data_IF_035783136934
#
_entry.id   IF_035783136934
#
_cell.length_a   1.000
_cell.length_b   1.000
_cell.length_c   1.000
_cell.angle_alpha   90.00
_cell.angle_beta   90.00
_cell.angle_gamma   90.00
#
_symmetry.space_group_name_H-M   'P 1'
#
loop_
_entity.id
_entity.type
_entity.pdbx_description
1 polymer ?
#
# COMPACT_ATOMS: atom_id res chain seq x y z
N UNK A 1 30.00 -7.54 -22.50
CA UNK A 1 29.68 -6.91 -21.08
C UNK A 1 28.12 -6.02 -21.48
N UNK A 2 27.26 -7.17 -21.32
CA UNK A 2 26.12 -6.40 -21.34
C UNK A 2 24.40 -6.83 -20.58
N UNK A 3 24.54 -7.69 -19.61
CA UNK A 3 23.62 -8.74 -19.08
C UNK A 3 23.27 -8.45 -17.72
N UNK A 4 23.60 -6.90 -17.16
CA UNK A 4 22.69 -6.29 -15.52
C UNK A 4 22.29 -5.46 -15.69
N UNK A 5 21.87 -4.86 -16.87
CA UNK A 5 20.85 -3.66 -16.33
C UNK A 5 19.29 -3.91 -17.13
N UNK A 6 18.69 -5.05 -17.18
CA UNK A 6 17.45 -5.25 -17.47
C UNK A 6 16.57 -6.07 -16.45
N UNK A 7 17.13 -6.69 -15.67
CA UNK A 7 16.59 -7.24 -14.55
C UNK A 7 15.82 -6.44 -13.63
N UNK A 8 16.13 -5.05 -13.26
CA UNK A 8 15.27 -3.90 -12.19
C UNK A 8 13.85 -3.10 -13.34
N UNK A 9 13.90 -3.44 -14.66
CA UNK A 9 12.82 -2.42 -15.78
C UNK A 9 11.84 -3.99 -15.21
N UNK A 10 12.31 -5.48 -15.08
CA UNK A 10 12.01 -6.31 -15.72
C UNK A 10 10.38 -6.43 -13.75
N UNK A 11 10.90 -5.91 -13.33
CA UNK A 11 10.38 -5.86 -11.59
C UNK A 11 9.35 -4.20 -11.70
N UNK A 12 9.84 -3.21 -12.48
CA UNK A 12 8.50 -2.14 -12.60
C UNK A 12 7.30 -2.39 -13.62
N UNK A 13 7.51 -3.69 -14.92
CA UNK A 13 6.69 -3.81 -15.17
C UNK A 13 5.44 -4.97 -14.94
N UNK A 14 5.79 -5.61 -13.58
CA UNK A 14 5.12 -6.53 -13.43
C UNK A 14 4.19 -6.52 -12.15
N UNK A 15 4.67 -5.07 -11.59
CA UNK A 15 3.67 -4.43 -10.67
C UNK A 15 2.84 -3.50 -11.39
N UNK A 16 3.15 -2.53 -12.76
CA UNK A 16 2.07 -1.97 -13.76
C UNK A 16 1.45 -3.35 -14.47
N UNK A 17 1.35 -3.94 -14.73
CA UNK A 17 1.01 -4.90 -15.78
C UNK A 17 -0.51 -5.41 -14.76
N UNK A 18 -0.31 -6.55 -13.58
CA UNK A 18 -1.18 -6.53 -12.26
C UNK A 18 -2.25 -5.51 -11.93
N UNK A 19 -1.85 -4.29 -11.54
CA UNK A 19 -3.00 -3.74 -11.72
C UNK A 19 -3.69 -3.30 -12.76
N UNK A 20 -3.09 -3.53 -14.11
CA UNK A 20 -3.92 -2.78 -15.23
C UNK A 20 -4.93 -3.39 -15.38
N UNK A 21 -4.95 -4.99 -14.70
CA UNK A 21 -6.52 -6.32 -15.51
C UNK A 21 -7.82 -5.45 -14.49
N UNK A 22 -7.41 -5.35 -13.08
CA UNK A 22 -8.63 -4.49 -12.23
C UNK A 22 -8.53 -3.24 -12.75
N UNK A 23 -7.88 -2.68 -12.62
CA UNK A 23 -8.53 -0.81 -13.53
C UNK A 23 -9.09 -1.10 -14.51
N UNK A 24 -9.39 -2.08 -15.13
CA UNK A 24 -10.00 -2.37 -16.10
C UNK A 24 -11.43 -2.83 -16.12
N UNK A 25 -11.83 -2.98 -14.72
CA UNK A 25 -13.10 -3.90 -14.60
C UNK A 25 -14.44 -2.56 -14.03
N UNK A 26 -13.64 -1.73 -13.96
CA UNK A 26 -14.34 -0.10 -13.97
C UNK A 26 -13.96 1.16 -13.98
N UNK A 27 -13.59 1.91 -14.92
CA UNK A 27 -12.84 2.79 -14.71
C UNK A 27 -13.88 3.88 -13.97
N UNK A 28 -15.09 3.58 -13.41
CA UNK A 28 -15.56 4.98 -12.75
C UNK A 28 -15.12 4.55 -11.03
N UNK A 29 -14.88 3.02 -10.46
CA UNK A 29 -14.62 3.14 -9.79
C UNK A 29 -13.52 3.29 -8.98
N UNK A 30 -13.18 4.58 -8.32
CA UNK A 30 -12.22 4.73 -7.56
C UNK A 30 -11.46 3.97 -6.01
N UNK A 31 -10.30 4.10 -6.12
CA UNK A 31 -9.65 3.35 -5.31
C UNK A 31 -9.77 3.18 -3.87
N UNK A 32 -10.43 4.70 -3.46
CA UNK A 32 -10.85 4.84 -2.18
C UNK A 32 -12.35 4.37 -1.72
N UNK A 33 -13.03 3.71 -2.76
CA UNK A 33 -14.29 3.19 -2.50
C UNK A 33 -14.24 1.50 -2.63
N UNK A 34 -12.66 1.12 -2.18
CA UNK A 34 -12.62 -0.35 -2.52
C UNK A 34 -12.78 -0.94 -0.92
N UNK A 35 -13.56 -1.65 -0.49
CA UNK A 35 -14.24 -2.14 0.47
C UNK A 35 -14.07 -3.55 1.03
N UNK A 36 -14.55 -4.45 1.66
CA UNK A 36 -14.37 -5.58 1.95
C UNK A 36 -15.23 -6.68 0.86
N UNK A 37 -16.06 -6.34 0.10
CA UNK A 37 -16.61 -6.99 -0.53
C UNK A 37 -15.94 -6.67 -1.59
N UNK A 38 -15.24 -5.81 -2.71
CA UNK A 38 -14.18 -6.24 -3.28
C UNK A 38 -12.76 -7.06 -3.20
N UNK A 39 -12.25 -6.67 -1.82
CA UNK A 39 -11.34 -7.46 -1.17
C UNK A 39 -11.27 -8.95 -1.31
N UNK A 40 -12.45 -9.68 -0.41
CA UNK A 40 -12.85 -10.61 -0.96
C UNK A 40 -12.79 -11.27 -2.37
N UNK A 41 -13.58 -10.24 -3.50
CA UNK A 41 -13.13 -10.86 -4.87
C UNK A 41 -11.78 -10.86 -5.51
N UNK A 42 -11.03 -9.94 -4.64
CA UNK A 42 -9.60 -9.85 -5.28
C UNK A 42 -8.95 -11.39 -5.53
N UNK A 43 -8.17 -11.43 -6.55
CA UNK A 43 -7.28 -12.39 -6.69
C UNK A 43 -5.95 -11.96 -5.84
N UNK A 44 -5.33 -13.06 -5.65
CA UNK A 44 -4.28 -13.29 -4.38
C UNK A 44 -3.14 -12.01 -4.70
N UNK A 45 -2.86 -11.97 -6.07
CA UNK A 45 -2.15 -11.27 -6.77
C UNK A 45 -2.12 -9.30 -6.84
N UNK A 46 -3.16 -9.62 -7.10
CA UNK A 46 -4.56 -7.93 -7.16
C UNK A 46 -4.26 -7.83 -5.28
N UNK A 47 -4.56 -8.59 -4.85
CA UNK A 47 -4.25 -7.92 -3.02
C UNK A 47 -2.75 -7.47 -2.94
N UNK A 48 -1.72 -8.41 -3.25
CA UNK A 48 -0.80 -7.94 -2.93
C UNK A 48 0.09 -6.67 -3.65
N UNK A 49 -0.37 -6.49 -5.21
CA UNK A 49 0.17 -5.18 -5.78
C UNK A 49 -0.85 -3.42 -5.07
N UNK A 50 -1.99 -4.06 -4.37
CA UNK A 50 -2.95 -3.23 -3.97
C UNK A 50 -2.14 -2.91 -2.50
N UNK A 51 -1.79 -3.57 -1.70
CA UNK A 51 -0.96 -3.75 0.11
C UNK A 51 0.38 -2.71 -0.62
N UNK A 52 0.98 -3.11 -1.63
CA UNK A 52 2.40 -2.70 -2.21
C UNK A 52 2.11 -1.58 -2.76
N UNK A 53 0.79 -0.93 -3.52
CA UNK A 53 0.59 0.30 -4.07
C UNK A 53 0.48 1.35 -3.19
N UNK A 54 -0.74 0.68 -1.70
CA UNK A 54 -0.69 1.93 -0.48
C UNK A 54 0.28 1.90 0.36
N UNK A 55 1.26 1.20 0.82
CA UNK A 55 2.45 1.20 1.60
C UNK A 55 3.23 2.23 0.72
N UNK A 56 3.63 1.75 -0.41
CA UNK A 56 4.43 2.68 -1.40
C UNK A 56 3.86 4.44 -1.12
N UNK A 57 2.19 4.37 -1.64
CA UNK A 57 2.18 5.55 -1.16
C UNK A 57 2.27 6.52 0.14
N UNK A 58 1.96 5.44 1.21
CA UNK A 58 1.94 5.83 2.25
C UNK A 58 3.41 6.41 2.59
N UNK A 59 4.36 5.63 2.18
CA UNK A 59 5.50 6.02 2.67
C UNK A 59 6.28 6.86 1.90
N UNK A 60 5.49 7.42 0.31
CA UNK A 60 5.61 8.41 -0.31
C UNK A 60 5.07 9.81 0.12
N UNK A 61 3.75 10.14 1.00
CA UNK A 61 3.01 10.90 1.51
C UNK A 61 3.97 11.09 2.57
N UNK A 62 4.43 10.28 3.40
CA UNK A 62 5.40 10.49 5.08
C UNK A 62 6.95 11.49 4.71
N UNK A 63 7.05 10.96 3.49
CA UNK A 63 8.77 11.77 3.07
C UNK A 63 8.16 12.45 2.41
N UNK A 64 6.88 12.96 1.61
CA UNK A 64 7.22 14.08 0.70
C UNK A 64 6.51 15.08 1.65
N UNK A 65 6.14 15.23 3.16
CA UNK A 65 5.57 15.83 4.05
C UNK A 65 6.71 17.54 4.53
N UNK A 66 7.75 17.43 3.58
CA UNK A 66 8.74 18.41 4.00
C UNK A 66 9.74 18.35 2.84
N UNK A 67 9.70 17.88 1.98
CA UNK A 67 10.37 17.57 0.87
C UNK A 67 10.44 18.76 -0.26
N UNK A 68 10.93 19.53 -1.04
CA UNK A 68 11.06 20.43 -1.89
C UNK A 68 11.17 19.54 -3.51
N UNK A 69 11.60 18.81 -3.44
CA UNK A 69 12.19 18.23 -4.90
C UNK A 69 12.20 16.65 -4.68
N UNK A 70 12.91 15.91 -6.06
CA UNK A 70 12.63 14.45 -5.56
C UNK A 70 14.06 13.78 -5.05
N UNK A 71 15.15 14.70 -4.85
CA UNK A 71 16.23 13.85 -4.29
C UNK A 71 16.16 14.01 -2.70
N UNK A 72 15.29 15.13 -2.07
CA UNK A 72 14.72 15.13 -0.75
C UNK A 72 14.04 13.98 -0.63
N UNK A 73 13.07 13.61 -1.09
CA UNK A 73 12.06 12.51 -1.40
C UNK A 73 12.56 11.20 -1.01
N UNK A 74 13.38 11.26 -1.90
CA UNK A 74 14.29 9.99 -2.17
C UNK A 74 15.30 9.60 -0.42
N UNK A 75 15.79 10.98 -0.06
CA UNK A 75 16.30 10.76 1.30
C UNK A 75 15.85 10.55 2.33
N UNK A 76 14.30 11.15 2.61
CA UNK A 76 13.72 11.07 3.73
C UNK A 76 13.03 10.03 3.47
N UNK A 77 12.58 8.65 2.46
CA UNK A 77 12.15 7.46 2.11
C UNK A 77 13.50 6.49 2.44
N UNK A 78 14.83 6.73 1.93
CA UNK A 78 16.22 5.69 2.95
C UNK A 78 16.53 6.39 4.24
N UNK A 79 15.90 7.30 4.67
CA UNK A 79 15.83 7.59 5.80
C UNK A 79 15.15 6.56 6.92
N UNK A 80 13.49 6.76 6.86
CA UNK A 80 12.25 6.24 7.45
C UNK A 80 12.85 4.64 7.15
N UNK A 81 13.19 3.77 5.97
CA UNK A 81 12.93 2.61 5.96
C UNK A 81 14.68 2.22 6.89
N UNK A 82 15.43 3.03 7.14
CA UNK A 82 16.83 2.84 8.30
C UNK A 82 16.66 2.73 9.63
N UNK A 83 15.38 4.16 9.74
CA UNK A 83 15.74 4.03 11.07
C UNK A 83 13.87 3.82 11.95
N UNK A 84 13.72 2.67 11.07
CA UNK A 84 11.87 1.98 11.56
C UNK A 84 10.68 2.94 11.78
N UNK A 85 11.14 4.28 10.78
CA UNK A 85 10.36 5.14 11.55
C UNK A 85 8.48 5.04 10.15
N UNK A 86 8.64 4.26 9.26
CA UNK A 86 7.48 4.30 8.38
C UNK A 86 6.29 4.25 9.01
N UNK A 87 5.82 4.95 8.80
CA UNK A 87 3.70 4.86 9.59
C UNK A 87 3.55 3.59 9.27
N UNK A 88 3.73 2.33 7.90
CA UNK A 88 3.19 1.66 7.99
C UNK A 88 4.85 0.50 7.91
N UNK A 89 5.13 0.33 9.18
CA UNK A 89 6.40 -0.57 8.97
C UNK A 89 6.85 -1.79 8.16
N UNK A 90 5.34 -2.47 8.59
CA UNK A 90 5.75 -4.12 7.87
C UNK A 90 5.31 -4.58 6.50
N UNK A 91 5.82 -5.49 6.43
CA UNK A 91 5.60 -5.69 5.08
C UNK A 91 4.09 -6.50 4.37
N UNK A 92 4.05 -6.38 3.39
CA UNK A 92 3.50 -6.56 2.21
C UNK A 92 1.85 -8.19 2.46
N UNK A 93 2.83 -9.02 2.96
CA UNK A 93 2.28 -10.25 3.64
C UNK A 93 1.65 -9.86 4.71
N UNK A 94 1.97 -9.11 6.41
CA UNK A 94 1.12 -8.72 6.87
C UNK A 94 0.35 -8.32 7.05
N UNK A 95 0.03 -7.03 6.41
CA UNK A 95 -0.82 -6.55 6.02
C UNK A 95 -1.89 -7.10 5.30
N UNK A 96 -1.46 -7.93 3.77
CA UNK A 96 -2.63 -8.82 3.62
C UNK A 96 -3.74 -9.57 4.39
N UNK A 97 -2.60 -10.39 5.30
CA UNK A 97 -3.19 -11.51 6.05
C UNK A 97 -4.03 -10.46 7.08
N UNK A 98 -3.94 -9.74 7.73
CA UNK A 98 -4.48 -8.87 8.68
C UNK A 98 -5.68 -7.55 8.37
N UNK A 99 -5.94 -7.64 6.64
CA UNK A 99 -6.85 -7.10 5.98
C UNK A 99 -7.91 -8.27 6.01
N UNK A 100 -7.18 -9.09 5.73
CA UNK A 100 -8.38 -10.50 5.26
C UNK A 100 -9.01 -11.08 6.74
N UNK A 101 -8.27 -10.76 7.80
CA UNK A 101 -8.79 -10.65 9.17
C UNK A 101 -9.56 -9.95 9.45
N UNK A 102 -9.34 -8.87 9.12
CA UNK A 102 -10.63 -7.67 9.69
C UNK A 102 -11.64 -7.54 8.61
N UNK A 103 -11.92 -8.10 7.06
CA UNK A 103 -12.95 -8.36 6.79
C UNK A 103 -13.47 -9.80 6.68
N UNK A 104 -13.37 -10.66 7.77
CA UNK A 104 -13.52 -11.77 8.51
C UNK A 104 -15.16 -11.38 9.18
N UNK A 105 -15.18 -10.33 9.81
CA UNK A 105 -16.60 -9.80 10.32
C UNK A 105 -17.21 -8.92 9.24
N UNK A 106 -18.39 -9.42 9.46
CA UNK A 106 -19.58 -8.86 8.32
C UNK A 106 -19.94 -7.20 8.48
N UNK A 107 -19.79 -6.83 10.00
CA UNK A 107 -19.79 -5.32 10.42
C UNK A 107 -18.52 -4.61 9.43
N UNK A 108 -17.63 -5.06 8.86
CA UNK A 108 -16.51 -4.55 8.43
C UNK A 108 -15.92 -4.60 6.78
N UNK A 109 -17.16 -5.89 6.13
CA UNK A 109 -17.51 -5.53 5.35
C UNK A 109 -17.74 -4.27 4.13
N UNK A 110 -18.73 -3.59 4.84
CA UNK A 110 -18.87 -1.90 4.25
C UNK A 110 -17.78 -0.88 4.32
N UNK A 111 -16.54 -1.40 5.00
CA UNK A 111 -15.74 -0.46 5.24
C UNK A 111 -14.79 0.28 4.15
N UNK A 112 -14.41 0.89 4.19
CA UNK A 112 -13.51 1.00 3.07
C UNK A 112 -11.87 0.47 3.67
N UNK A 113 -11.15 0.08 2.34
CA UNK A 113 -9.85 -0.36 2.19
C UNK A 113 -8.63 0.15 2.80
N UNK A 114 -8.55 1.43 2.62
CA UNK A 114 -7.88 2.16 3.29
C UNK A 114 -7.90 2.67 4.45
N UNK A 115 -9.47 2.13 5.35
CA UNK A 115 -9.52 2.59 6.41
C UNK A 115 -9.34 1.14 7.61
N UNK A 116 -9.62 -0.26 6.87
CA UNK A 116 -9.13 -1.24 7.42
C UNK A 116 -7.83 -1.16 7.44
N UNK A 117 -6.19 -0.64 6.74
CA UNK A 117 -5.16 -0.28 6.79
C UNK A 117 -5.11 0.48 8.26
N UNK A 118 -5.51 1.70 8.24
CA UNK A 118 -5.25 2.38 9.41
C UNK A 118 -5.93 1.62 11.32
N UNK A 119 -6.61 0.86 11.04
CA UNK A 119 -7.44 0.42 12.00
C UNK A 119 -6.30 -1.24 12.32
N UNK A 120 -5.81 -1.76 11.48
CA UNK A 120 -4.66 -2.59 11.33
C UNK A 120 -3.44 -2.35 11.67
N UNK A 121 -3.28 -1.00 11.26
CA UNK A 121 -1.85 -0.70 11.88
C UNK A 121 -1.74 -0.36 13.37
N UNK A 122 -2.55 0.30 13.77
CA UNK A 122 -3.43 0.58 15.29
C UNK A 122 -3.24 -0.61 16.03
N UNK A 123 -4.02 -1.95 15.30
CA UNK A 123 -3.68 -3.07 15.85
C UNK A 123 -2.92 -3.67 16.32
N UNK A 124 -1.51 -3.15 15.51
CA UNK A 124 -0.27 -4.15 15.30
C UNK A 124 0.81 -2.80 16.07
N UNK A 125 0.05 -2.08 17.04
CA UNK A 125 0.67 -1.67 18.26
C UNK A 125 1.44 0.06 17.15
N UNK A 126 1.02 0.52 15.98
CA UNK A 126 1.13 1.67 15.41
C UNK A 126 0.49 2.65 15.04
N UNK A 127 -0.39 3.11 16.55
CA UNK A 127 -1.44 4.13 16.36
C UNK A 127 -1.15 5.34 15.77
N UNK A 128 -1.95 5.78 14.40
CA UNK A 128 -1.48 6.94 13.97
C UNK A 128 -2.23 7.91 14.65
N UNK A 129 -1.01 8.53 15.30
CA UNK A 129 -1.31 9.93 16.48
C UNK A 129 -2.12 10.98 15.55
N UNK A 130 -2.95 11.56 16.05
CA UNK A 130 -3.77 12.16 15.82
C UNK A 130 -3.07 13.55 15.68
N UNK A 131 -2.24 14.03 14.91
CA UNK A 131 -1.56 15.15 14.12
C UNK A 131 -1.64 14.74 12.15
N UNK A 132 -3.14 15.32 11.74
CA UNK A 132 -3.35 15.80 10.91
C UNK A 132 -2.66 16.89 10.95
N UNK A 133 -1.81 17.91 10.33
CA UNK A 133 -2.07 19.74 9.94
C UNK A 133 -3.37 19.88 10.23
#
# INVERSE_FOLDING_TARGET
>A
MAGKRYFWMAMLAVGALAGSAWSRQDPHRHWLGVNGADWQQMKPDVRSAYVEGFLAGAALGQAAAGARDSTQVRMAIEKLSRDDGLRFPYGANVYSSRISDFYWWKNHVPLPTWHAFLEVNTALGRPITDTLP
#
